data_IF_824226061992
#
_entry.id   IF_824226061992
#
_cell.length_a   1.000
_cell.length_b   1.000
_cell.length_c   1.000
_cell.angle_alpha   90.00
_cell.angle_beta   90.00
_cell.angle_gamma   90.00
#
_symmetry.space_group_name_H-M   'P 1'
#
loop_
_entity.id
_entity.type
_entity.pdbx_description
1 polymer ?
#
# COMPACT_ATOMS: atom_id res chain seq x y z
N UNK A 1 0.43 -8.75 -10.80
CA UNK A 1 1.69 -8.44 -10.59
C UNK A 1 1.81 -9.85 -9.14
N UNK A 2 2.65 -9.65 -8.22
CA UNK A 2 2.45 -10.84 -7.10
C UNK A 2 2.92 -10.47 -6.26
N UNK A 3 2.55 -10.72 -4.69
CA UNK A 3 2.35 -9.68 -3.52
C UNK A 3 4.10 -8.92 -3.46
N UNK A 4 5.14 -9.57 -3.72
CA UNK A 4 6.43 -9.54 -3.18
C UNK A 4 6.84 -8.03 -4.46
N UNK A 5 6.02 -7.96 -5.23
CA UNK A 5 6.15 -6.81 -6.61
C UNK A 5 5.62 -5.78 -6.00
N UNK A 6 4.29 -5.80 -5.36
CA UNK A 6 3.20 -4.55 -4.88
C UNK A 6 4.07 -4.52 -3.46
N UNK A 7 4.34 -5.52 -2.63
CA UNK A 7 5.24 -4.36 -1.28
C UNK A 7 6.39 -3.81 -1.87
N UNK A 8 7.03 -4.31 -2.76
CA UNK A 8 8.40 -3.27 -3.37
C UNK A 8 7.70 -2.00 -4.06
N UNK A 9 6.84 -1.92 -4.71
CA UNK A 9 6.33 -0.86 -5.52
C UNK A 9 5.95 0.01 -4.06
N UNK A 10 4.73 -0.70 -3.25
CA UNK A 10 4.63 0.20 -1.82
C UNK A 10 5.87 0.82 -0.92
N UNK A 11 6.66 0.43 -1.18
CA UNK A 11 7.83 0.36 -0.34
C UNK A 11 8.63 1.81 -1.15
N UNK A 12 8.16 1.64 -2.37
CA UNK A 12 8.89 2.99 -3.20
C UNK A 12 8.08 4.58 -2.72
N UNK A 13 6.82 3.67 -3.12
CA UNK A 13 5.94 5.23 -3.00
C UNK A 13 5.98 5.73 -1.49
N UNK A 14 6.05 4.98 -0.24
CA UNK A 14 6.33 5.16 1.03
C UNK A 14 7.67 5.84 1.02
N UNK A 15 8.51 5.52 0.42
CA UNK A 15 10.06 6.08 1.09
C UNK A 15 9.59 7.27 0.25
N UNK A 16 9.50 7.85 -1.09
CA UNK A 16 9.19 8.84 -2.00
C UNK A 16 8.72 9.67 -1.97
N UNK A 17 7.11 9.72 -1.46
CA UNK A 17 6.17 10.42 -1.09
C UNK A 17 5.85 10.71 0.25
N UNK A 18 6.04 9.97 1.29
CA UNK A 18 5.94 9.61 2.38
C UNK A 18 6.79 10.12 3.69
N UNK A 19 8.37 9.97 2.76
CA UNK A 19 9.98 10.11 3.16
C UNK A 19 10.04 8.94 4.54
N UNK A 20 9.55 7.83 4.06
CA UNK A 20 9.41 6.84 5.46
C UNK A 20 10.89 5.61 5.04
N UNK A 21 11.19 5.57 6.21
CA UNK A 21 12.48 5.02 6.02
C UNK A 21 12.08 3.29 6.10
N UNK A 22 12.04 2.95 4.99
CA UNK A 22 11.53 1.49 4.65
C UNK A 22 12.68 0.50 4.74
N UNK A 23 14.06 0.68 5.56
CA UNK A 23 14.91 -0.22 5.45
C UNK A 23 14.67 -1.30 7.06
N UNK A 24 13.38 -0.72 7.87
CA UNK A 24 13.00 -0.75 8.94
C UNK A 24 11.43 -1.38 8.64
N UNK A 25 10.81 -1.39 7.57
CA UNK A 25 9.82 -1.58 7.62
C UNK A 25 9.41 -2.80 6.60
N UNK A 26 8.85 -3.82 7.94
CA UNK A 26 8.14 -5.04 7.33
C UNK A 26 7.06 -5.72 7.29
N UNK A 27 6.69 -6.60 6.63
CA UNK A 27 5.27 -6.76 6.25
C UNK A 27 4.12 -6.82 7.49
N UNK A 28 4.81 -7.01 8.40
CA UNK A 28 4.07 -6.80 9.80
C UNK A 28 3.95 -5.71 10.25
N UNK A 29 4.57 -4.50 9.79
CA UNK A 29 4.59 -3.04 10.19
C UNK A 29 3.21 -2.25 10.18
N UNK A 30 2.44 -1.95 10.77
CA UNK A 30 1.36 -1.13 10.33
C UNK A 30 1.59 0.32 9.87
N UNK A 31 0.22 0.85 8.62
CA UNK A 31 0.19 2.45 8.16
C UNK A 31 1.13 3.51 9.31
N UNK A 32 0.00 3.15 10.75
CA UNK A 32 -0.13 4.58 11.41
C UNK A 32 1.43 4.24 12.27
N UNK A 33 2.30 3.30 12.42
CA UNK A 33 3.30 3.17 13.08
C UNK A 33 4.44 3.68 11.97
N UNK A 34 4.27 4.28 10.73
CA UNK A 34 4.97 4.18 9.92
C UNK A 34 4.47 5.85 9.54
N UNK A 35 3.64 6.44 10.05
CA UNK A 35 3.49 7.79 10.16
C UNK A 35 2.32 7.90 9.31
N UNK A 36 1.90 6.85 8.47
CA UNK A 36 0.88 6.90 7.26
C UNK A 36 -0.18 7.40 8.59
N UNK A 37 -1.51 8.57 8.40
CA UNK A 37 -2.57 8.73 8.62
C UNK A 37 -3.66 8.32 7.76
N UNK A 38 -4.69 8.15 7.80
CA UNK A 38 -6.08 8.66 7.18
C UNK A 38 -5.82 9.44 5.93
N UNK A 39 -5.18 9.94 6.06
CA UNK A 39 -5.11 11.00 4.33
C UNK A 39 -4.11 10.35 3.99
N UNK A 40 -3.11 10.41 4.26
CA UNK A 40 -1.83 9.82 3.08
C UNK A 40 -2.55 8.70 2.85
N UNK A 41 -2.81 7.58 3.58
CA UNK A 41 -3.93 6.26 2.52
C UNK A 41 -4.12 6.17 1.93
N UNK A 42 -4.92 7.72 1.86
CA UNK A 42 -5.88 7.91 0.18
C UNK A 42 -5.01 8.61 -0.67
N UNK A 43 -4.05 9.38 -0.70
CA UNK A 43 -3.10 9.66 -1.50
C UNK A 43 -2.49 8.55 -1.96
N UNK A 44 -1.83 7.53 -1.28
CA UNK A 44 -1.38 6.23 -1.39
C UNK A 44 -2.34 5.38 -2.79
N UNK A 45 -3.35 5.56 -2.34
CA UNK A 45 -4.06 4.30 -3.46
C UNK A 45 -4.34 5.02 -4.77
N UNK A 46 -4.25 6.15 -4.34
CA UNK A 46 -4.46 7.19 -5.74
C UNK A 46 -3.52 7.01 -7.09
N UNK A 47 -2.44 7.03 -5.89
CA UNK A 47 -1.01 6.45 -6.82
C UNK A 47 -0.72 5.07 -7.22
N UNK A 48 -1.14 4.70 -6.37
CA UNK A 48 -0.94 3.04 -6.99
C UNK A 48 -2.23 2.84 -7.66
N UNK A 49 -3.50 3.00 -8.01
CA UNK A 49 -4.33 2.77 -8.91
C UNK A 49 -3.69 3.71 -10.51
N UNK A 50 -2.95 4.67 -10.10
CA UNK A 50 -2.38 4.95 -10.99
C UNK A 50 -1.09 4.87 -11.62
N UNK A 51 -0.67 4.07 -10.95
CA UNK A 51 1.42 3.56 -11.04
C UNK A 51 0.75 2.04 -11.85
N UNK A 52 -0.36 1.20 -11.32
CA UNK A 52 -0.48 0.04 -11.39
C UNK A 52 -1.63 -0.11 -12.77
N UNK A 53 -2.72 0.85 -12.69
CA UNK A 53 -3.31 1.02 -13.61
C UNK A 53 -4.92 0.26 -13.34
N UNK A 54 -5.09 0.25 -12.38
CA UNK A 54 -6.16 -0.43 -11.60
C UNK A 54 -6.54 0.67 -10.74
N UNK A 55 -8.94 0.52 -10.37
CA UNK A 55 -9.10 0.85 -9.25
C UNK A 55 -9.60 -0.29 -8.33
N UNK A 56 -9.95 0.39 -7.26
CA UNK A 56 -9.92 -0.32 -6.05
C UNK A 56 -11.66 -0.53 -6.01
N UNK A 57 -12.20 -1.53 -6.50
CA UNK A 57 -14.03 -1.00 -6.34
C UNK A 57 -14.60 -1.46 -4.94
N UNK A 58 -13.75 -1.75 -4.00
CA UNK A 58 -14.48 -1.40 -2.86
C UNK A 58 -13.34 -1.22 -2.02
N UNK A 59 -12.86 0.19 -1.29
CA UNK A 59 -12.04 0.33 0.08
C UNK A 59 -12.17 -0.81 1.14
N UNK A 60 -12.20 -2.08 1.25
CA UNK A 60 -12.57 -2.40 2.17
C UNK A 60 -11.17 -2.81 3.21
N UNK A 61 -9.98 -1.65 3.51
CA UNK A 61 -9.65 -1.96 4.25
C UNK A 61 -9.06 -1.57 5.88
N UNK A 62 -8.83 -2.57 6.68
CA UNK A 62 -9.30 -1.83 7.81
C UNK A 62 -8.12 -0.12 8.17
N UNK A 63 -9.08 0.40 9.07
CA UNK A 63 -8.67 1.60 9.29
C UNK A 63 -7.06 1.40 9.53
N UNK A 64 -6.16 0.87 10.25
CA UNK A 64 -4.66 0.72 10.13
C UNK A 64 -4.08 -0.51 9.38
N UNK A 65 -3.99 -0.66 8.00
CA UNK A 65 -3.66 -2.23 7.81
C UNK A 65 -2.31 -1.81 7.79
N UNK A 66 -1.79 -3.43 8.02
CA UNK A 66 -0.22 -3.71 7.60
C UNK A 66 -0.03 -3.88 6.31
N UNK A 67 1.38 -3.72 5.53
CA UNK A 67 1.94 -3.48 4.42
C UNK A 67 1.67 -4.82 3.74
N UNK A 68 1.89 -5.82 4.67
CA UNK A 68 1.21 -7.34 3.94
C UNK A 68 -0.42 -7.20 3.88
N UNK A 69 -1.21 -6.50 4.63
CA UNK A 69 -2.93 -6.61 4.35
C UNK A 69 -2.99 -5.82 3.05
N UNK A 70 -2.16 -4.40 3.20
CA UNK A 70 -2.35 -3.54 1.78
C UNK A 70 -1.87 -4.18 0.34
N UNK A 71 -0.66 -4.67 0.84
CA UNK A 71 -0.40 -5.73 -0.44
C UNK A 71 -0.87 -6.90 -1.09
N UNK A 72 -2.17 -7.81 -0.24
CA UNK A 72 -2.85 -8.60 -0.33
C UNK A 72 -3.97 -7.76 -0.88
N UNK A 73 -4.66 -6.94 -0.42
CA UNK A 73 -5.76 -6.44 -0.80
C UNK A 73 -5.57 -5.93 -2.65
N UNK A 74 -4.05 -5.16 -2.88
CA UNK A 74 -4.10 -4.68 -3.82
C UNK A 74 -4.26 -6.61 -4.70
N UNK A 75 -3.18 -7.27 -4.30
CA UNK A 75 -2.92 -8.10 -5.36
C UNK A 75 -4.79 -8.94 -5.54
N UNK A 76 -5.10 -8.72 -4.51
CA UNK A 76 -6.91 -9.55 -5.13
C UNK A 76 -7.85 -8.33 -5.61
N UNK A 77 -7.37 -7.38 -5.92
CA UNK A 77 -7.74 -5.83 -6.54
C UNK A 77 -7.65 -6.62 -7.84
N UNK A 78 -5.70 -6.60 -8.30
CA UNK A 78 -5.25 -6.62 -9.53
C UNK A 78 -5.52 -8.28 -10.30
N UNK A 79 -5.89 -9.20 -9.85
CA UNK A 79 -6.22 -10.73 -9.82
C UNK A 79 -7.67 -10.42 -10.21
N UNK A 80 -8.29 -9.94 -9.46
CA UNK A 80 -9.89 -9.85 -9.97
C UNK A 80 -10.11 -9.12 -11.59
N UNK A 81 -9.53 -8.21 -12.61
CA UNK A 81 -9.39 -7.99 -13.57
C UNK A 81 -8.45 -8.68 -14.71
#
# INVERSE_FOLDING_TARGET
MNAEQIIARLKYLLQEHFSIDIANVDGNTRMRDMGIDSMHVVDLMLEIESEMGFQFDSLNLQPNPSLAELSQAIEKNIKRE
#
